data_IF_813128266275
#
_entry.id   IF_813128266275
#
_cell.length_a   1.000
_cell.length_b   1.000
_cell.length_c   1.000
_cell.angle_alpha   90.00
_cell.angle_beta   90.00
_cell.angle_gamma   90.00
#
_symmetry.space_group_name_H-M   'P 1'
#
loop_
_entity.id
_entity.type
_entity.pdbx_description
1 polymer ?
#
# COMPACT_ATOMS: atom_id res chain seq x y z
N UNK A 1 32.71 36.97 -10.09
CA UNK A 1 33.10 37.39 -11.41
C UNK A 1 32.86 36.47 -12.27
N UNK A 2 32.23 35.98 -12.92
CA UNK A 2 31.16 35.21 -13.95
C UNK A 2 30.57 35.58 -14.62
N UNK A 3 30.76 36.60 -15.06
CA UNK A 3 30.17 37.80 -16.07
C UNK A 3 31.27 37.99 -16.77
N UNK A 4 30.87 37.13 -18.04
CA UNK A 4 31.43 37.48 -19.44
C UNK A 4 31.80 39.00 -19.85
N UNK A 5 30.98 39.76 -19.30
CA UNK A 5 30.79 41.13 -19.76
C UNK A 5 31.96 42.37 -19.46
N UNK A 6 32.69 42.04 -18.32
CA UNK A 6 33.45 42.64 -17.74
C UNK A 6 33.00 44.03 -17.11
N UNK A 7 31.93 44.24 -16.57
CA UNK A 7 31.49 45.35 -16.03
C UNK A 7 31.51 45.07 -14.27
N UNK A 8 32.01 46.28 -13.40
CA UNK A 8 31.79 46.06 -11.73
C UNK A 8 30.60 46.08 -11.42
N UNK A 9 30.11 45.06 -11.05
CA UNK A 9 29.22 44.79 -10.81
C UNK A 9 27.71 45.47 -10.14
N UNK A 10 26.64 45.02 -10.88
CA UNK A 10 25.38 46.46 -11.15
C UNK A 10 25.38 45.89 -9.84
N UNK A 11 25.13 46.63 -8.54
CA UNK A 11 25.04 46.29 -7.06
C UNK A 11 23.91 45.92 -6.57
N UNK A 12 23.18 45.91 -7.89
CA UNK A 12 21.61 45.16 -7.29
C UNK A 12 21.21 44.07 -8.05
N UNK A 13 22.01 43.64 -9.56
CA UNK A 13 21.49 42.57 -10.12
C UNK A 13 21.38 40.91 -9.57
N UNK A 14 22.37 40.62 -8.06
CA UNK A 14 22.10 39.44 -7.56
C UNK A 14 20.83 39.62 -6.77
N UNK A 15 20.66 40.98 -5.82
CA UNK A 15 19.50 40.89 -5.14
C UNK A 15 18.19 41.08 -6.16
N UNK A 16 17.79 41.26 -7.73
CA UNK A 16 16.68 41.82 -8.17
C UNK A 16 16.44 40.69 -8.70
N UNK A 17 17.85 39.39 -9.10
CA UNK A 17 17.79 37.87 -9.87
C UNK A 17 16.80 36.84 -8.29
N UNK A 18 17.54 37.67 -6.94
CA UNK A 18 16.91 36.89 -5.80
C UNK A 18 15.73 36.88 -5.67
N UNK A 19 14.72 38.42 -5.91
CA UNK A 19 13.22 38.60 -6.04
C UNK A 19 12.50 37.92 -6.91
N UNK A 20 13.02 38.40 -8.26
CA UNK A 20 12.42 37.54 -9.44
C UNK A 20 12.51 36.02 -9.27
N UNK A 21 13.42 35.34 -8.27
CA UNK A 21 13.53 33.74 -8.09
C UNK A 21 12.41 33.89 -7.56
N UNK A 22 12.32 34.40 -5.91
CA UNK A 22 11.32 33.91 -5.18
C UNK A 22 9.96 34.58 -5.68
N UNK A 23 9.39 35.74 -6.46
CA UNK A 23 8.44 35.95 -7.19
C UNK A 23 8.02 35.50 -8.45
N UNK A 24 8.36 34.26 -9.21
CA UNK A 24 8.56 33.86 -10.13
C UNK A 24 8.30 34.78 -11.26
N UNK A 25 7.04 34.24 -11.90
CA UNK A 25 7.04 35.20 -13.42
C UNK A 25 6.26 36.41 -13.45
N UNK A 26 5.30 36.73 -12.64
CA UNK A 26 4.82 37.64 -12.34
C UNK A 26 5.50 38.69 -11.63
N UNK A 27 6.64 38.33 -11.00
CA UNK A 27 7.48 39.34 -10.42
C UNK A 27 6.52 39.90 -9.38
N UNK A 28 5.60 39.52 -8.40
CA UNK A 28 5.07 39.67 -7.39
C UNK A 28 4.83 39.25 -6.40
N UNK A 29 4.76 39.44 -4.94
CA UNK A 29 4.73 38.38 -3.72
C UNK A 29 3.29 38.07 -3.87
N UNK A 30 3.23 36.73 -3.34
CA UNK A 30 1.81 35.92 -4.16
C UNK A 30 1.04 35.57 -5.13
N UNK A 31 -0.32 36.19 -5.21
CA UNK A 31 -0.66 36.42 -6.52
C UNK A 31 -1.22 37.45 -7.00
N UNK A 32 -0.13 38.02 -8.22
CA UNK A 32 -0.25 38.88 -8.89
C UNK A 32 -1.66 40.21 -8.67
N UNK A 33 -1.70 41.52 -8.26
CA UNK A 33 -3.29 42.11 -8.24
C UNK A 33 -4.15 41.00 -7.05
N UNK A 34 -3.80 40.61 -6.66
CA UNK A 34 -4.73 39.72 -5.51
C UNK A 34 -4.06 39.80 -3.91
N UNK A 35 -4.84 40.37 -3.25
CA UNK A 35 -5.37 40.80 -1.68
C UNK A 35 -5.14 39.37 -0.88
N UNK A 36 -3.70 38.53 -0.74
CA UNK A 36 -3.79 36.74 -0.81
C UNK A 36 -4.66 36.80 0.91
N UNK A 37 -3.96 37.86 1.95
CA UNK A 37 -4.22 37.57 3.23
C UNK A 37 -5.53 37.99 3.97
N UNK A 38 -6.14 39.31 3.06
CA UNK A 38 -7.40 39.15 2.96
C UNK A 38 -7.51 41.08 4.08
N UNK A 39 -6.11 41.82 4.16
CA UNK A 39 -6.23 42.47 5.26
C UNK A 39 -5.97 44.02 4.39
N UNK A 40 -6.17 43.88 3.19
CA UNK A 40 -6.41 45.03 2.41
C UNK A 40 -7.35 46.20 3.21
N UNK A 41 -8.53 46.32 3.27
CA UNK A 41 -9.53 46.92 3.99
C UNK A 41 -9.02 47.61 5.43
N UNK A 42 -7.93 47.14 6.21
CA UNK A 42 -7.28 47.69 7.01
C UNK A 42 -6.10 48.46 6.70
N UNK A 43 -5.18 47.78 5.69
CA UNK A 43 -3.87 48.75 5.20
C UNK A 43 -4.20 50.03 4.59
N UNK A 44 -5.25 50.06 3.05
CA UNK A 44 -5.70 51.13 2.68
C UNK A 44 -5.74 52.49 3.18
N UNK A 45 -5.79 52.53 5.15
CA UNK A 45 -6.31 53.73 6.01
C UNK A 45 -4.96 53.58 7.18
N UNK A 46 -4.64 52.92 7.27
CA UNK A 46 -3.64 52.96 8.75
C UNK A 46 -2.42 53.69 8.64
N UNK A 47 -2.06 54.62 7.72
CA UNK A 47 -0.90 55.64 7.81
C UNK A 47 0.57 55.30 7.24
N UNK A 48 0.21 54.50 6.89
CA UNK A 48 1.63 53.44 6.54
C UNK A 48 1.40 53.29 4.76
N UNK A 49 2.82 53.56 4.44
CA UNK A 49 3.38 52.88 2.92
C UNK A 49 3.77 51.78 2.95
N UNK A 50 2.98 50.10 2.75
CA UNK A 50 2.93 48.67 3.04
C UNK A 50 3.92 48.13 2.02
N UNK A 51 3.29 48.71 0.82
CA UNK A 51 4.18 48.33 -0.96
C UNK A 51 5.64 48.94 -0.62
N UNK A 52 5.78 50.05 -0.30
CA UNK A 52 6.85 51.07 -0.58
C UNK A 52 6.99 51.33 -1.54
N UNK A 53 5.79 51.74 -2.25
CA UNK A 53 5.96 52.73 -3.25
C UNK A 53 6.09 54.35 -3.18
N UNK A 54 5.87 55.30 -2.42
CA UNK A 54 5.67 56.35 -1.56
C UNK A 54 4.40 57.54 -1.64
N UNK A 55 3.72 56.45 -2.37
CA UNK A 55 2.00 57.12 -1.43
C UNK A 55 1.60 56.48 -0.63
N UNK A 56 0.61 56.57 0.78
CA UNK A 56 -0.13 56.32 1.55
C UNK A 56 -1.17 56.45 2.04
N UNK A 57 -1.97 54.89 2.15
CA UNK A 57 -3.08 55.03 1.94
C UNK A 57 -3.83 55.07 0.72
N UNK A 58 -3.44 54.17 -0.24
CA UNK A 58 -3.72 53.77 -1.39
C UNK A 58 -4.77 52.55 -1.64
N UNK A 59 -5.49 52.85 -2.83
CA UNK A 59 -6.72 51.58 -3.13
C UNK A 59 -5.56 50.26 -3.43
N UNK A 60 -4.83 50.25 -3.85
CA UNK A 60 -3.28 48.90 -3.89
C UNK A 60 -2.77 48.87 -2.94
N UNK A 61 -2.71 49.71 -1.62
CA UNK A 61 -2.47 48.99 -0.32
C UNK A 61 -2.77 47.64 -0.20
N UNK A 62 -2.44 46.65 0.88
CA UNK A 62 -2.81 45.41 0.82
C UNK A 62 -3.25 44.56 -0.08
N UNK A 63 -2.53 44.66 -1.59
CA UNK A 63 -2.03 43.70 -2.66
C UNK A 63 -1.46 43.01 -3.11
N UNK A 64 -0.02 43.36 -3.38
CA UNK A 64 0.82 42.85 -3.83
C UNK A 64 2.32 43.41 -2.74
N UNK A 65 2.42 43.05 -1.33
CA UNK A 65 2.64 43.70 -0.18
C UNK A 65 3.78 42.39 0.35
N UNK A 66 4.94 42.67 0.67
CA UNK A 66 6.24 41.84 0.70
C UNK A 66 5.93 41.14 1.80
N UNK A 67 4.95 40.92 2.83
CA UNK A 67 4.06 39.64 3.30
C UNK A 67 3.44 38.56 2.90
N UNK A 68 2.52 38.94 1.79
CA UNK A 68 2.02 37.74 0.69
C UNK A 68 2.55 37.18 0.09
N UNK A 69 3.89 36.87 0.45
CA UNK A 69 4.77 36.21 0.01
C UNK A 69 5.12 35.35 1.29
N UNK A 70 4.32 34.22 1.41
CA UNK A 70 4.47 32.86 2.72
C UNK A 70 5.30 31.57 2.64
N UNK A 71 6.77 32.09 2.45
CA UNK A 71 7.83 30.82 2.31
C UNK A 71 7.07 29.51 2.74
N UNK A 72 6.44 28.94 3.65
CA UNK A 72 5.42 28.39 4.27
C UNK A 72 4.22 27.41 3.37
N UNK A 73 3.57 28.78 2.63
CA UNK A 73 2.86 28.86 1.53
C UNK A 73 2.39 29.45 0.96
N UNK A 74 3.24 28.80 -0.17
CA UNK A 74 3.19 30.37 -1.42
C UNK A 74 2.07 29.93 -2.41
N UNK A 75 2.12 31.13 -2.94
CA UNK A 75 0.81 31.71 -3.69
C UNK A 75 0.94 31.63 -4.90
N UNK A 76 0.13 31.92 -6.11
CA UNK A 76 0.43 31.89 -7.50
C UNK A 76 1.66 31.40 -7.60
N UNK A 77 2.57 31.69 -8.23
CA UNK A 77 4.30 31.63 -8.83
C UNK A 77 5.41 31.65 -8.19
N UNK A 78 5.05 31.79 -6.66
CA UNK A 78 5.88 31.75 -5.86
C UNK A 78 6.49 30.61 -5.38
N UNK A 79 8.10 30.91 -5.17
CA UNK A 79 9.10 30.31 -5.62
C UNK A 79 10.19 29.98 -4.08
N UNK A 80 9.81 29.65 -2.69
CA UNK A 80 10.53 29.59 -2.11
C UNK A 80 11.80 28.51 -2.39
N UNK A 81 12.81 28.92 -1.55
CA UNK A 81 14.13 28.18 -1.32
C UNK A 81 14.47 26.74 -0.86
N UNK A 82 14.43 25.75 -1.28
CA UNK A 82 14.37 24.38 -0.01
C UNK A 82 15.48 24.25 0.54
N UNK A 83 16.24 24.89 -0.17
CA UNK A 83 18.48 24.52 0.93
C UNK A 83 18.99 25.88 0.15
N UNK A 84 20.04 25.93 1.07
CA UNK A 84 20.79 27.05 1.17
C UNK A 84 21.57 27.25 0.01
N UNK A 85 21.90 26.22 -0.60
CA UNK A 85 23.02 25.89 -1.83
C UNK A 85 21.68 26.08 -2.85
N UNK A 86 20.91 26.35 -3.13
CA UNK A 86 19.94 26.72 -4.41
C UNK A 86 20.09 28.41 -4.69
N UNK A 87 20.86 29.52 -3.82
CA UNK A 87 21.23 30.62 -3.93
C UNK A 87 22.53 30.55 -5.05
N UNK A 88 22.67 29.28 -4.96
CA UNK A 88 23.45 29.44 -6.60
C UNK A 88 23.36 29.64 -7.59
N UNK A 89 22.12 29.04 -7.66
CA UNK A 89 21.63 28.86 -9.12
C UNK A 89 21.07 30.07 -9.57
N UNK A 90 21.39 31.12 -8.82
CA UNK A 90 20.54 32.40 -9.17
C UNK A 90 21.86 33.09 -9.99
N UNK A 91 21.43 33.75 -10.78
CA UNK A 91 22.71 34.73 -11.52
C UNK A 91 22.64 35.83 -11.07
N UNK A 92 24.45 36.11 -10.90
CA UNK A 92 25.14 36.78 -10.28
C UNK A 92 25.69 36.60 -8.69
N UNK A 93 24.77 35.20 -8.36
CA UNK A 93 25.28 34.87 -6.86
C UNK A 93 26.47 33.42 -7.40
N UNK A 94 27.58 33.89 -7.26
CA UNK A 94 28.95 33.09 -7.71
C UNK A 94 28.87 32.46 -5.93
N UNK A 95 30.05 31.19 -6.66
CA UNK A 95 31.14 31.16 -5.09
C UNK A 95 31.52 32.08 -3.78
N UNK A 96 31.90 33.35 -4.62
CA UNK A 96 32.61 34.15 -3.69
C UNK A 96 31.43 34.71 -2.67
N UNK A 97 30.47 35.18 -3.67
CA UNK A 97 29.25 36.32 -2.99
C UNK A 97 28.57 34.88 -1.99
N UNK A 98 28.00 34.00 -2.53
CA UNK A 98 27.68 33.07 -1.59
C UNK A 98 28.74 32.86 -0.36
N UNK A 99 30.02 32.67 -0.60
CA UNK A 99 30.42 32.09 0.82
C UNK A 99 30.50 33.12 1.98
N UNK A 100 30.06 34.79 1.47
CA UNK A 100 30.31 35.54 2.31
C UNK A 100 28.29 35.97 2.87
N UNK A 101 27.59 35.49 2.42
CA UNK A 101 26.48 35.72 2.53
C UNK A 101 26.01 34.61 3.69
N UNK A 102 26.08 33.16 2.97
CA UNK A 102 25.50 31.95 3.47
C UNK A 102 25.35 31.57 5.21
N UNK A 103 26.06 32.11 6.10
CA UNK A 103 26.32 32.25 7.69
C UNK A 103 25.41 33.14 8.17
N UNK A 104 24.34 33.90 7.43
CA UNK A 104 23.86 35.00 7.75
C UNK A 104 22.15 34.43 6.66
N UNK A 105 21.92 33.33 6.01
CA UNK A 105 20.51 32.68 5.79
C UNK A 105 20.06 31.64 6.25
N UNK A 106 18.68 31.95 5.98
CA UNK A 106 18.08 30.96 7.09
C UNK A 106 16.50 30.26 5.91
N UNK A 107 16.39 29.15 5.94
CA UNK A 107 15.08 28.87 5.36
C UNK A 107 14.20 28.12 6.35
N UNK A 108 13.43 28.34 5.49
CA UNK A 108 12.35 27.47 6.10
C UNK A 108 11.71 26.70 5.26
N UNK A 109 11.36 25.03 6.19
CA UNK A 109 11.18 23.84 5.75
C UNK A 109 9.93 23.92 5.00
N UNK A 110 9.96 23.84 4.02
CA UNK A 110 8.82 23.94 2.86
C UNK A 110 8.65 22.52 2.28
N UNK A 111 7.78 21.56 1.45
CA UNK A 111 7.46 21.02 0.88
C UNK A 111 6.47 20.97 -0.26
N UNK A 112 7.03 20.90 -1.50
CA UNK A 112 5.69 21.13 -2.36
C UNK A 112 4.87 20.29 -3.11
N UNK A 113 4.69 19.00 -1.65
CA UNK A 113 3.91 17.67 -2.08
C UNK A 113 3.96 17.36 -3.70
N UNK A 114 4.71 17.22 -4.31
CA UNK A 114 5.13 17.11 -5.58
C UNK A 114 6.20 15.42 -5.36
N UNK A 115 6.34 14.97 -6.32
CA UNK A 115 7.38 13.60 -6.52
C UNK A 115 8.22 14.35 -7.36
N UNK A 116 9.34 13.39 -7.36
CA UNK A 116 10.34 13.62 -8.54
C UNK A 116 9.80 14.21 -10.16
N UNK A 117 8.88 13.79 -10.46
CA UNK A 117 8.26 13.74 -12.04
C UNK A 117 7.28 15.01 -11.80
N UNK A 118 6.95 16.00 -10.70
CA UNK A 118 6.68 17.61 -10.56
C UNK A 118 4.78 16.63 -10.19
N UNK A 119 4.55 15.69 -10.15
CA UNK A 119 3.08 15.72 -10.12
C UNK A 119 2.54 15.46 -8.05
N UNK A 120 1.11 15.57 -8.03
CA UNK A 120 0.86 15.92 -6.53
C UNK A 120 0.98 14.57 -5.75
N UNK A 121 2.08 14.19 -4.48
CA UNK A 121 1.98 13.03 -3.91
C UNK A 121 0.64 12.45 -3.46
N UNK A 122 0.84 11.03 -3.51
CA UNK A 122 -0.67 10.60 -2.61
C UNK A 122 -0.63 10.64 -1.06
N UNK A 123 -1.68 11.62 -0.61
CA UNK A 123 -2.07 11.31 0.57
C UNK A 123 -2.30 10.21 1.38
N UNK A 124 -1.47 9.21 1.84
CA UNK A 124 -1.79 7.77 2.31
C UNK A 124 -3.44 7.90 2.99
N UNK A 125 -3.22 9.26 3.92
CA UNK A 125 -4.32 9.03 4.93
C UNK A 125 -5.95 9.60 4.21
N UNK A 126 -6.08 9.35 3.05
CA UNK A 126 -7.55 10.68 2.60
C UNK A 126 -7.39 9.33 1.10
N UNK A 127 -5.96 8.84 0.54
CA UNK A 127 -6.25 7.72 -0.70
C UNK A 127 -7.27 6.68 -0.65
N UNK A 128 -7.91 6.42 -1.80
CA UNK A 128 -8.71 5.07 -1.71
C UNK A 128 -7.74 3.65 -2.10
N UNK A 129 -7.79 3.18 -1.22
CA UNK A 129 -7.14 1.71 -1.78
C UNK A 129 -6.55 1.25 -3.17
N UNK A 130 -7.56 1.33 -4.40
CA UNK A 130 -7.58 1.31 -5.21
C UNK A 130 -6.14 2.14 -5.97
N UNK A 131 -6.16 3.27 -5.40
CA UNK A 131 -5.38 4.52 -6.29
C UNK A 131 -3.87 4.44 -5.61
N UNK A 132 -3.86 3.33 -3.92
CA UNK A 132 -2.61 3.37 -3.36
C UNK A 132 -2.10 2.07 -3.95
N UNK A 133 -3.17 1.04 -4.31
CA UNK A 133 -2.61 -0.11 -4.79
C UNK A 133 -1.86 0.31 -6.55
N UNK A 134 -2.55 1.26 -7.47
CA UNK A 134 -1.78 1.59 -8.57
C UNK A 134 -0.53 2.35 -8.11
N UNK A 135 -0.44 3.21 -7.18
CA UNK A 135 0.72 4.00 -7.07
C UNK A 135 1.99 2.62 -6.75
N UNK A 136 1.75 1.87 -6.02
CA UNK A 136 2.44 0.80 -5.42
C UNK A 136 2.78 0.18 -6.55
N UNK A 137 2.22 -0.31 -7.90
CA UNK A 137 2.00 -1.39 -8.90
C UNK A 137 3.20 -0.06 -9.99
N UNK A 138 3.09 0.94 -10.07
CA UNK A 138 3.93 2.38 -10.58
C UNK A 138 4.97 2.13 -10.37
N UNK A 139 5.46 1.93 -8.92
CA UNK A 139 7.33 1.83 -8.59
C UNK A 139 7.75 0.53 -8.54
N UNK A 140 6.74 -0.33 -9.08
CA UNK A 140 7.59 -2.13 -9.35
C UNK A 140 7.20 -2.81 -8.59
N UNK A 141 5.88 -2.66 -7.27
CA UNK A 141 5.39 -4.02 -6.69
C UNK A 141 4.70 -4.78 -7.31
N UNK A 142 4.65 -5.82 -7.31
CA UNK A 142 3.86 -7.20 -7.84
C UNK A 142 2.29 -6.36 -7.44
N UNK A 143 1.55 -7.01 -8.32
CA UNK A 143 0.07 -6.63 -8.04
C UNK A 143 -0.64 -7.15 -6.74
N UNK A 144 -0.30 -8.37 -6.43
CA UNK A 144 -0.76 -9.17 -5.70
C UNK A 144 -0.10 -8.13 -3.86
N UNK A 145 1.11 -8.01 -4.13
CA UNK A 145 1.46 -7.45 -3.02
C UNK A 145 0.80 -6.18 -2.88
N UNK A 146 0.70 -5.17 -3.90
CA UNK A 146 0.45 -3.86 -4.30
C UNK A 146 -1.07 -4.14 -3.29
N UNK A 147 -2.04 -4.74 -4.18
CA UNK A 147 -3.30 -4.93 -3.43
C UNK A 147 -3.93 -5.07 -1.75
N UNK A 148 -2.88 -6.45 -2.13
CA UNK A 148 -2.33 -6.74 -0.38
C UNK A 148 -2.61 -5.39 0.84
N UNK A 149 -1.23 -4.48 0.62
CA UNK A 149 -0.96 -3.37 1.16
C UNK A 149 -1.55 -2.38 1.16
N UNK A 150 -2.34 -2.06 0.09
CA UNK A 150 -3.26 -0.83 -0.38
C UNK A 150 -4.87 -1.39 0.32
N UNK A 151 -5.40 -2.75 0.82
CA UNK A 151 -5.85 -3.31 1.62
C UNK A 151 -6.35 -2.96 2.91
N UNK A 152 -4.81 -3.55 3.09
CA UNK A 152 -4.08 -3.35 4.75
C UNK A 152 -4.36 -1.87 5.60
N UNK A 153 -3.69 -0.40 4.27
CA UNK A 153 -3.53 0.51 5.08
C UNK A 153 -4.75 0.97 5.18
N UNK A 154 -6.08 1.34 4.49
CA UNK A 154 -7.24 1.80 4.49
C UNK A 154 -7.73 1.11 6.21
N UNK A 155 -7.62 -0.08 5.79
CA UNK A 155 -8.50 -0.99 6.69
C UNK A 155 -7.79 -0.30 8.08
N UNK A 156 -6.49 -0.13 8.35
CA UNK A 156 -5.79 -0.16 9.71
C UNK A 156 -6.16 1.74 9.61
N UNK A 157 -6.59 2.57 8.87
CA UNK A 157 -6.89 3.84 9.29
C UNK A 157 -8.56 3.93 9.27
N UNK A 158 -8.77 3.09 8.90
CA UNK A 158 -10.67 3.61 9.14
C UNK A 158 -11.30 2.90 10.74
N UNK A 159 -12.18 3.43 11.26
CA UNK A 159 -12.66 3.07 12.44
C UNK A 159 -13.54 1.96 12.29
N UNK A 160 -14.07 1.28 11.08
CA UNK A 160 -14.46 0.47 11.25
C UNK A 160 -14.30 -1.25 11.33
N UNK A 161 -14.93 -1.97 11.23
CA UNK A 161 -14.64 -3.53 11.31
C UNK A 161 -14.86 -4.45 10.82
N UNK A 162 -14.90 -3.77 9.23
CA UNK A 162 -15.32 -4.41 8.07
C UNK A 162 -13.55 -4.53 6.92
N UNK A 163 -13.60 -5.26 7.00
CA UNK A 163 -12.18 -5.68 5.78
C UNK A 163 -12.60 -4.70 4.59
N UNK A 164 -11.59 -3.66 4.59
CA UNK A 164 -11.37 -2.83 2.70
C UNK A 164 -10.99 -4.54 1.51
N UNK A 165 -11.49 -4.37 0.98
CA UNK A 165 -11.11 -5.14 -0.64
C UNK A 165 -10.67 -4.63 -1.34
N UNK A 166 -9.84 -4.88 -1.58
CA UNK A 166 -9.00 -4.18 -3.28
C UNK A 166 -8.77 -5.37 -3.76
N UNK A 167 -9.09 -5.51 -5.06
CA UNK A 167 -9.00 -6.65 -6.71
C UNK A 167 -9.19 -8.06 -5.71
N UNK A 168 -10.19 -8.12 -4.78
CA UNK A 168 -10.17 -9.70 -4.12
C UNK A 168 -9.25 -9.81 -2.68
N UNK A 169 -8.07 -8.53 -2.56
CA UNK A 169 -7.70 -8.69 -1.41
C UNK A 169 -8.36 -8.79 -0.22
N UNK A 170 -8.26 -8.53 0.59
CA UNK A 170 -8.77 -8.24 1.63
C UNK A 170 -8.16 -7.41 2.54
N UNK A 171 -8.46 -6.24 3.50
CA UNK A 171 -7.78 -5.89 4.60
C UNK A 171 -7.52 -6.81 5.91
N UNK A 172 -6.66 -6.38 7.02
CA UNK A 172 -6.44 -6.81 8.45
C UNK A 172 -7.09 -6.11 9.18
N UNK A 173 -8.17 -6.52 9.91
CA UNK A 173 -8.76 -5.90 11.19
C UNK A 173 -7.78 -5.90 12.05
N UNK A 174 -8.06 -5.37 13.42
CA UNK A 174 -7.30 -5.26 14.83
C UNK A 174 -7.48 -6.23 15.31
N UNK A 175 -7.48 -7.75 15.07
CA UNK A 175 -7.44 -8.89 15.73
C UNK A 175 -8.05 -9.93 15.17
N UNK A 176 -6.48 -11.36 13.98
CA UNK A 176 -7.52 -12.07 14.11
C UNK A 176 -7.76 -12.55 14.75
N UNK A 177 -9.28 -13.02 15.19
CA UNK A 177 -9.40 -14.00 16.02
C UNK A 177 -9.60 -15.56 14.85
N UNK A 178 -8.51 -15.63 15.15
CA UNK A 178 -8.00 -16.93 14.33
C UNK A 178 -9.30 -18.21 15.40
N UNK A 179 -10.33 -18.08 14.92
CA UNK A 179 -11.31 -19.23 14.38
C UNK A 179 -10.51 -20.31 14.55
N UNK A 180 -9.79 -21.10 14.98
CA UNK A 180 -9.89 -22.35 14.95
C UNK A 180 -10.61 -22.92 14.97
N UNK A 181 -11.66 -22.79 14.18
CA UNK A 181 -12.97 -23.85 13.89
C UNK A 181 -13.59 -23.60 12.47
N UNK A 182 -12.98 -24.00 11.74
CA UNK A 182 -13.62 -24.43 10.62
C UNK A 182 -12.97 -26.09 9.92
N UNK A 183 -13.11 -26.87 11.04
CA UNK A 183 -13.00 -28.30 10.64
C UNK A 183 -13.89 -28.64 9.57
N UNK A 184 -13.73 -28.71 7.94
CA UNK A 184 -15.13 -28.34 6.42
C UNK A 184 -16.17 -28.97 7.46
N UNK A 185 -17.08 -28.40 8.19
CA UNK A 185 -18.47 -28.79 7.97
C UNK A 185 -18.93 -29.00 6.88
N UNK A 186 -18.53 -28.64 5.85
CA UNK A 186 -19.28 -29.23 4.20
C UNK A 186 -18.52 -30.44 3.64
N UNK A 187 -17.95 -31.23 4.44
CA UNK A 187 -17.81 -32.66 3.91
C UNK A 187 -19.36 -33.44 4.68
N UNK A 188 -20.21 -33.73 3.56
CA UNK A 188 -21.17 -34.55 3.56
C UNK A 188 -20.87 -35.52 4.52
N UNK A 189 -21.64 -36.39 5.74
CA UNK A 189 -22.21 -36.86 6.28
C UNK A 189 -21.02 -38.58 5.80
N UNK A 190 -21.40 -38.95 4.52
CA UNK A 190 -20.62 -39.30 3.10
C UNK A 190 -19.15 -39.76 3.08
N UNK A 191 -18.70 -38.11 2.86
CA UNK A 191 -17.09 -37.72 3.24
C UNK A 191 -16.46 -38.22 4.55
N UNK A 192 -17.36 -38.25 5.21
CA UNK A 192 -16.51 -37.89 6.87
C UNK A 192 -16.64 -39.59 7.00
N UNK A 193 -17.79 -40.42 6.82
CA UNK A 193 -17.39 -41.95 6.77
C UNK A 193 -16.53 -42.42 5.91
N UNK A 194 -16.58 -41.83 4.50
CA UNK A 194 -15.50 -42.30 3.84
C UNK A 194 -14.12 -41.92 3.89
N UNK A 195 -14.21 -40.96 5.34
CA UNK A 195 -12.48 -40.90 5.67
C UNK A 195 -12.26 -41.56 6.97
N UNK A 196 -13.22 -42.02 7.39
CA UNK A 196 -13.26 -42.62 8.66
C UNK A 196 -12.94 -44.67 8.27
N UNK A 197 -13.33 -44.41 7.10
CA UNK A 197 -13.23 -46.23 6.71
C UNK A 197 -11.89 -46.31 6.08
N UNK A 198 -11.55 -44.98 4.95
CA UNK A 198 -10.14 -45.10 4.45
C UNK A 198 -8.89 -45.64 5.96
N UNK A 199 -9.28 -44.31 6.89
CA UNK A 199 -8.12 -44.00 7.71
C UNK A 199 -8.66 -45.22 8.61
N UNK A 200 -9.49 -46.29 8.84
CA UNK A 200 -9.27 -47.67 9.62
C UNK A 200 -8.94 -48.59 8.92
N UNK A 201 -9.01 -49.03 7.33
CA UNK A 201 -8.34 -49.94 6.70
C UNK A 201 -6.21 -49.53 6.90
N UNK A 202 -6.05 -48.73 6.76
CA UNK A 202 -4.65 -48.10 7.13
C UNK A 202 -3.78 -48.46 7.98
N UNK A 203 -5.06 -48.16 9.42
CA UNK A 203 -4.77 -48.58 10.93
C UNK A 203 -4.61 -50.24 10.74
N UNK A 204 -5.38 -51.24 10.18
CA UNK A 204 -5.68 -52.59 10.24
C UNK A 204 -3.99 -53.03 9.73
N UNK A 205 -3.70 -52.36 8.76
CA UNK A 205 -2.45 -52.66 7.72
C UNK A 205 -1.30 -52.69 8.90
N UNK A 206 -1.24 -51.33 9.20
CA UNK A 206 0.05 -51.32 10.22
C UNK A 206 -0.22 -52.05 11.66
N UNK A 207 -1.31 -52.55 11.77
CA UNK A 207 -1.46 -53.54 13.32
C UNK A 207 -1.07 -55.22 12.62
N UNK A 208 -1.24 -54.95 11.03
CA UNK A 208 -1.19 -56.92 10.73
C UNK A 208 0.53 -56.21 10.39
N UNK A 209 0.98 -55.45 9.87
CA UNK A 209 2.80 -55.27 9.75
C UNK A 209 3.10 -55.96 11.03
N UNK A 210 2.78 -54.68 11.96
CA UNK A 210 3.28 -55.00 13.50
C UNK A 210 3.23 -56.40 13.73
N UNK A 211 1.79 -57.24 13.91
CA UNK A 211 1.87 -58.36 14.21
C UNK A 211 2.56 -59.78 13.95
N UNK A 212 2.74 -59.37 12.49
CA UNK A 212 3.92 -59.97 11.50
C UNK A 212 5.34 -60.09 11.99
N UNK A 213 5.65 -59.08 12.10
CA UNK A 213 6.95 -58.88 12.57
C UNK A 213 7.16 -58.62 13.78
N UNK A 214 6.68 -58.68 14.71
CA UNK A 214 6.04 -59.86 16.27
C UNK A 214 6.55 -61.41 16.43
N UNK A 215 5.59 -61.60 15.67
CA UNK A 215 5.52 -63.42 15.07
C UNK A 215 7.55 -63.82 14.62
N UNK A 216 7.46 -63.08 13.32
CA UNK A 216 8.93 -63.58 12.61
C UNK A 216 9.94 -63.63 13.76
N UNK A 217 9.88 -62.66 14.62
CA UNK A 217 11.08 -61.80 15.32
C UNK A 217 10.82 -63.02 16.72
N UNK A 218 9.78 -63.63 17.07
CA UNK A 218 9.69 -64.78 18.17
C UNK A 218 10.11 -66.01 17.73
N UNK A 219 9.93 -66.08 16.28
CA UNK A 219 10.27 -67.28 15.58
C UNK A 219 11.55 -67.89 15.00
N UNK A 220 11.79 -67.03 14.53
CA UNK A 220 13.08 -66.94 13.75
C UNK A 220 14.30 -65.97 13.77
N UNK A 221 15.63 -66.13 13.95
CA UNK A 221 16.45 -66.02 14.41
C UNK A 221 17.49 -65.51 13.61
N UNK A 222 16.58 -65.16 12.19
CA UNK A 222 17.46 -64.85 11.03
C UNK A 222 17.15 -63.93 10.22
N UNK A 223 18.01 -63.12 9.34
CA UNK A 223 17.33 -62.14 8.33
C UNK A 223 16.35 -62.33 8.05
N UNK A 224 14.84 -61.63 8.47
CA UNK A 224 13.55 -61.37 8.14
C UNK A 224 13.06 -60.74 6.76
N UNK A 225 14.13 -60.10 6.13
CA UNK A 225 13.76 -58.96 5.16
C UNK A 225 13.16 -59.47 3.80
N UNK A 226 13.55 -60.75 3.44
CA UNK A 226 12.58 -60.92 2.26
C UNK A 226 11.28 -61.30 2.32
N UNK A 227 11.00 -62.14 3.57
CA UNK A 227 9.69 -62.04 4.00
C UNK A 227 8.35 -61.05 4.22
N UNK A 228 9.28 -59.76 5.10
CA UNK A 228 8.82 -58.71 4.95
C UNK A 228 8.22 -57.77 4.00
N UNK A 229 8.84 -58.04 2.90
CA UNK A 229 8.95 -57.73 1.75
C UNK A 229 7.44 -58.11 0.62
N UNK A 230 7.35 -58.94 1.05
CA UNK A 230 6.42 -60.20 0.06
C UNK A 230 5.21 -59.58 1.29
N UNK A 231 4.94 -60.00 2.37
CA UNK A 231 3.79 -59.06 2.72
C UNK A 231 3.84 -57.85 2.75
N UNK A 232 4.40 -56.57 2.78
CA UNK A 232 4.53 -55.55 2.61
C UNK A 232 3.21 -55.36 1.10
N UNK A 233 3.88 -56.40 0.25
CA UNK A 233 3.63 -56.07 -1.03
C UNK A 233 1.85 -56.45 -1.23
N UNK A 234 1.88 -57.70 -0.69
CA UNK A 234 0.65 -58.31 -0.48
C UNK A 234 -0.98 -57.35 0.09
N UNK A 235 -0.39 -56.79 1.35
CA UNK A 235 -0.73 -55.73 2.57
C UNK A 235 -0.78 -54.69 1.67
N UNK A 236 -0.51 -54.18 0.62
CA UNK A 236 -0.60 -52.87 -0.19
C UNK A 236 -1.34 -52.95 -1.13
N UNK A 237 -1.43 -54.21 -1.93
CA UNK A 237 -1.92 -54.25 -2.80
C UNK A 237 -3.15 -54.50 -2.54
N UNK A 238 -3.90 -55.44 -1.71
CA UNK A 238 -5.04 -55.40 -0.39
C UNK A 238 -5.61 -54.36 -0.30
N UNK A 239 -4.69 -53.37 0.25
CA UNK A 239 -4.75 -52.08 0.64
C UNK A 239 -5.70 -50.79 -0.42
N UNK A 240 -5.38 -51.24 -1.86
CA UNK A 240 -5.23 -50.74 -2.92
C UNK A 240 -6.86 -50.91 -3.99
N UNK A 241 -7.26 -52.74 -3.64
CA UNK A 241 -8.48 -52.54 -3.65
C UNK A 241 -9.23 -52.67 -2.67
N UNK A 242 -9.23 -52.61 -1.70
CA UNK A 242 -10.19 -52.21 -0.82
C UNK A 242 -11.22 -50.71 -1.05
N UNK A 243 -9.72 -49.84 -1.48
CA UNK A 243 -9.86 -48.48 -1.57
C UNK A 243 -10.96 -48.10 -2.66
N UNK A 244 -10.64 -48.74 -3.87
CA UNK A 244 -11.10 -49.18 -5.13
C UNK A 244 -12.33 -49.31 -4.86
N UNK A 245 -12.62 -50.01 -4.32
CA UNK A 245 -14.04 -50.92 -3.97
C UNK A 245 -14.97 -50.09 -3.32
N UNK A 246 -14.36 -49.65 -2.14
CA UNK A 246 -14.69 -48.21 -1.46
C UNK A 246 -15.54 -47.13 -1.98
N UNK A 247 -13.92 -46.57 -2.93
CA UNK A 247 -14.68 -45.52 -4.07
C UNK A 247 -15.79 -45.87 -4.62
N UNK A 248 -15.98 -46.66 -4.97
CA UNK A 248 -17.37 -47.59 -6.19
C UNK A 248 -18.55 -47.61 -4.98
N UNK A 249 -18.28 -47.75 -4.20
CA UNK A 249 -19.65 -47.58 -3.24
C UNK A 249 -20.20 -46.53 -2.97
N UNK A 250 -19.17 -45.37 -2.70
CA UNK A 250 -19.50 -43.86 -2.18
C UNK A 250 -20.25 -43.34 -3.48
N UNK A 251 -19.39 -43.42 -4.50
CA UNK A 251 -19.93 -43.21 -5.79
C UNK A 251 -21.71 -43.74 -5.80
N UNK A 252 -21.63 -44.96 -6.45
CA UNK A 252 -23.19 -45.51 -6.25
C UNK A 252 -23.93 -44.35 -5.04
N UNK A 253 -23.24 -44.28 -4.07
CA UNK A 253 -24.71 -43.58 -3.01
C UNK A 253 -24.89 -42.16 -3.30
N UNK A 254 -23.80 -41.13 -3.35
CA UNK A 254 -23.71 -40.23 -4.47
C UNK A 254 -24.61 -39.86 -5.37
N UNK A 255 -25.04 -40.89 -6.41
CA UNK A 255 -25.76 -40.75 -7.30
C UNK A 255 -27.38 -41.17 -7.29
N UNK A 256 -27.40 -42.06 -6.14
CA UNK A 256 -28.80 -42.13 -4.92
C UNK A 256 -29.21 -41.50 -4.79
N UNK A 257 -28.27 -40.63 -3.81
CA UNK A 257 -28.92 -39.12 -3.10
C UNK A 257 -29.49 -38.15 -3.77
N UNK A 258 -28.61 -38.17 -5.18
CA UNK A 258 -28.77 -37.10 -6.08
C UNK A 258 -30.38 -37.21 -7.03
N UNK A 259 -30.71 -38.71 -7.15
CA UNK A 259 -31.88 -39.25 -7.38
C UNK A 259 -33.10 -38.89 -6.40
N UNK A 260 -33.03 -38.82 -4.84
CA UNK A 260 -33.82 -38.74 -4.37
C UNK A 260 -34.03 -37.49 -4.40
N UNK A 261 -33.24 -36.50 -3.76
CA UNK A 261 -33.22 -34.96 -4.29
C UNK A 261 -34.36 -34.31 -5.43
N UNK A 262 -34.06 -34.86 -6.55
CA UNK A 262 -34.68 -34.80 -7.95
C UNK A 262 -35.85 -35.30 -7.44
N UNK A 263 -36.71 -36.62 -7.05
CA UNK A 263 -37.70 -36.86 -6.38
C UNK A 263 -38.51 -35.92 -5.61
N UNK A 264 -37.39 -35.60 -4.68
CA UNK A 264 -38.54 -34.77 -3.34
C UNK A 264 -38.63 -33.38 -4.24
N UNK A 265 -37.65 -33.23 -4.81
CA UNK A 265 -38.58 -32.04 -5.29
C UNK A 265 -39.45 -31.92 -6.60
N UNK A 266 -39.82 -32.55 -7.34
CA UNK A 266 -40.63 -33.02 -7.85
C UNK A 266 -42.02 -33.17 -6.84
N UNK A 267 -41.99 -33.91 -6.11
CA UNK A 267 -42.99 -34.64 -4.75
C UNK A 267 -43.44 -32.97 -4.50
N UNK A 268 -42.78 -31.76 -3.95
CA UNK A 268 -43.09 -30.42 -3.18
C UNK A 268 -43.42 -29.56 -4.57
N UNK A 269 -43.68 -29.73 -5.66
CA UNK A 269 -43.73 -29.17 -6.87
C UNK A 269 -45.60 -29.93 -7.16
N UNK A 270 -45.37 -30.74 -6.88
CA UNK A 270 -46.79 -31.65 -7.38
C UNK A 270 -47.74 -31.68 -6.49
N UNK A 271 -47.65 -31.22 -4.85
CA UNK A 271 -48.30 -30.69 -3.92
C UNK A 271 -48.40 -29.61 -3.52
#
# INVERSE_FOLDING_TARGET
>A
DNDEDGKTDEENEGVQAIMKYRYGEDGAPGIKDVDDDQDRMVLQSDGIDNDADGEVDEPDEGVDEPDEYLPTRPYGDDNPFNTVEEMRLIRGIGDKTFKKIKDYLTIYSYDKNVDKEGNLRININTASAFTISQALREVGISPEVADQMAANVVDFRDEDNRPTECNGKYGLECTPYINEVMPHFTTSVSMAVAGLAKGGIRFLEEKIREKVKEKINEKIKIDSSPILEEVKKGTSEKEKELKLELDKIIKRHESRDEVDRQISAIFRIMG
#
